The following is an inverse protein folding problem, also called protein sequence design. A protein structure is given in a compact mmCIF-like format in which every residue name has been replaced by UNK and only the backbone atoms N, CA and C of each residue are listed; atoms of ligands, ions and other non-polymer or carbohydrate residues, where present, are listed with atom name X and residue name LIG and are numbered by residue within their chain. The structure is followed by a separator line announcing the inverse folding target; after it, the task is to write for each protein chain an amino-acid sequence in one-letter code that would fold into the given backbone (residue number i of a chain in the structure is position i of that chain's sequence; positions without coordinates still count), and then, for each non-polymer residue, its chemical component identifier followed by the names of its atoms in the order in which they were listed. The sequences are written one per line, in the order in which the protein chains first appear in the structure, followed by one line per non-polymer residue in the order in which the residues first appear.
data_IF_506520519091
#
_entry.id   IF_506520519091
#
_cell.length_a   1.000
_cell.length_b   1.000
_cell.length_c   1.000
_cell.angle_alpha   90.00
_cell.angle_beta   90.00
_cell.angle_gamma   90.00
#
_symmetry.space_group_name_H-M   'P 1'
#
loop_
_entity.id
_entity.type
_entity.pdbx_description
1 polymer ?
#
# COMPACT_ATOMS: atom_id res chain seq x y z
N UNK A 1 27.76 15.48 -1.35
CA UNK A 1 27.47 14.13 -0.85
C UNK A 1 26.02 13.74 -2.02
N UNK A 2 26.25 13.41 -3.03
CA UNK A 2 25.07 13.51 -4.13
C UNK A 2 25.03 12.15 -4.70
N UNK A 3 24.79 11.50 -4.18
CA UNK A 3 24.85 10.43 -5.20
C UNK A 3 23.36 9.02 -4.80
N UNK A 4 22.32 9.40 -5.98
CA UNK A 4 21.00 8.75 -5.39
C UNK A 4 20.27 7.93 -7.33
N UNK A 5 20.74 6.80 -7.14
CA UNK A 5 19.79 6.38 -8.42
C UNK A 5 19.72 6.21 -9.59
N UNK A 6 20.66 5.71 -10.79
CA UNK A 6 20.09 5.86 -12.11
C UNK A 6 19.81 4.13 -11.82
N UNK A 7 18.47 3.79 -12.39
CA UNK A 7 17.89 2.41 -12.45
C UNK A 7 16.81 2.74 -13.55
N UNK A 8 16.98 2.43 -14.93
CA UNK A 8 15.75 2.34 -15.75
C UNK A 8 14.94 1.61 -15.41
N UNK A 9 13.78 1.47 -15.33
CA UNK A 9 12.73 0.77 -15.15
C UNK A 9 11.98 0.55 -16.60
N UNK A 10 11.97 -0.59 -17.17
CA UNK A 10 11.23 -1.24 -18.42
C UNK A 10 10.34 -1.28 -18.61
N UNK A 11 9.57 -0.54 -19.24
CA UNK A 11 7.86 -0.91 -19.01
C UNK A 11 7.59 -2.49 -19.69
N UNK A 12 7.07 -3.24 -19.34
CA UNK A 12 6.01 -4.39 -19.27
C UNK A 12 5.23 -4.16 -18.75
N UNK A 13 3.72 -4.26 -19.69
CA UNK A 13 2.62 -4.40 -19.55
C UNK A 13 2.02 -5.73 -18.80
N UNK A 14 1.38 -5.57 -17.74
CA UNK A 14 0.16 -6.18 -17.07
C UNK A 14 -1.30 -5.89 -17.36
N UNK A 15 -1.24 -7.57 -18.03
CA UNK A 15 -2.87 -7.75 -18.28
C UNK A 15 -2.62 -9.08 -16.98
N UNK A 16 -4.08 -8.74 -16.79
CA UNK A 16 -5.09 -9.79 -15.76
C UNK A 16 -4.19 -10.18 -14.65
N UNK A 17 -4.82 -10.11 -13.80
CA UNK A 17 -4.28 -10.76 -12.26
C UNK A 17 -5.20 -11.52 -12.32
N UNK A 18 -4.78 -13.34 -12.65
CA UNK A 18 -5.01 -14.25 -12.42
C UNK A 18 -4.89 -14.64 -10.47
N UNK A 19 -5.52 -14.64 -10.19
CA UNK A 19 -5.28 -14.85 -8.59
C UNK A 19 -4.40 -16.16 -8.63
N UNK A 20 -2.69 -16.33 -8.54
CA UNK A 20 -2.22 -17.42 -8.63
C UNK A 20 -1.51 -17.08 -7.34
N UNK A 21 -1.81 -17.12 -5.80
CA UNK A 21 -1.14 -17.82 -4.64
C UNK A 21 -0.32 -18.66 -4.98
N UNK A 22 0.71 -18.71 -5.72
CA UNK A 22 1.95 -20.07 -5.06
C UNK A 22 2.92 -19.60 -5.04
N UNK A 23 3.03 -19.81 -3.48
CA UNK A 23 4.18 -19.47 -2.50
C UNK A 23 4.93 -21.08 -2.72
N UNK A 24 5.73 -21.06 -3.63
CA UNK A 24 6.66 -22.49 -3.29
C UNK A 24 8.17 -22.14 -3.29
N UNK A 25 8.80 -22.35 -1.62
CA UNK A 25 9.71 -22.35 -1.50
C UNK A 25 10.53 -23.80 -2.19
N UNK A 26 10.94 -23.63 -3.62
CA UNK A 26 12.16 -24.31 -4.17
C UNK A 26 13.43 -24.48 -3.99
N UNK A 27 13.40 -25.81 -3.06
CA UNK A 27 14.74 -26.42 -2.47
C UNK A 27 15.10 -27.00 -3.94
N UNK A 28 15.62 -27.13 -4.59
CA UNK A 28 16.45 -27.54 -5.63
C UNK A 28 16.83 -28.91 -5.70
N UNK A 29 15.92 -29.88 -5.95
CA UNK A 29 16.18 -31.36 -5.81
C UNK A 29 16.35 -32.20 -7.64
N UNK A 30 16.84 -32.58 -8.22
CA UNK A 30 16.51 -32.94 -9.35
C UNK A 30 16.33 -34.49 -9.10
N UNK A 31 14.64 -34.30 -9.66
CA UNK A 31 13.97 -36.27 -9.41
C UNK A 31 12.72 -36.08 -10.99
N UNK A 32 13.17 -36.77 -11.30
CA UNK A 32 12.13 -37.47 -12.74
C UNK A 32 10.59 -36.97 -12.00
N UNK A 33 9.94 -36.85 -13.71
CA UNK A 33 8.00 -36.60 -13.28
C UNK A 33 8.03 -37.89 -12.95
N UNK A 34 7.38 -38.11 -11.95
CA UNK A 34 6.49 -38.66 -11.53
C UNK A 34 5.29 -38.46 -10.99
N UNK A 35 3.87 -38.51 -11.55
CA UNK A 35 2.48 -38.21 -11.02
C UNK A 35 2.39 -37.83 -9.62
N UNK A 36 2.67 -36.93 -9.15
CA UNK A 36 2.33 -36.37 -7.30
C UNK A 36 0.97 -36.18 -7.53
N UNK A 37 0.13 -36.79 -6.62
CA UNK A 37 -1.13 -36.09 -6.64
C UNK A 37 -1.17 -35.06 -5.43
N UNK A 38 -1.59 -34.33 -5.72
CA UNK A 38 -1.43 -32.69 -4.84
C UNK A 38 -1.77 -33.25 -3.35
N UNK A 39 -0.74 -33.38 -2.43
CA UNK A 39 -0.93 -33.81 -0.83
C UNK A 39 -2.51 -33.03 -0.55
N UNK A 40 -3.36 -34.22 -0.15
CA UNK A 40 -5.12 -33.54 0.69
C UNK A 40 -4.90 -32.50 1.17
N UNK A 41 -3.98 -32.93 2.22
CA UNK A 41 -3.41 -31.84 3.16
C UNK A 41 -3.64 -30.13 2.49
N UNK A 42 -2.27 -30.14 1.87
CA UNK A 42 -2.34 -28.95 1.03
C UNK A 42 -3.40 -28.65 0.07
N UNK A 43 -4.33 -29.06 -0.54
CA UNK A 43 -5.35 -28.81 -0.95
C UNK A 43 -6.21 -28.38 -0.17
N UNK A 44 -6.80 -28.82 0.77
CA UNK A 44 -7.68 -28.61 1.82
C UNK A 44 -7.14 -27.15 2.33
N UNK A 45 -6.01 -27.12 2.63
CA UNK A 45 -5.17 -26.02 2.91
C UNK A 45 -5.29 -24.38 2.00
N UNK A 46 -5.23 -24.93 0.86
CA UNK A 46 -5.63 -23.79 0.32
C UNK A 46 -7.03 -23.61 0.10
N UNK A 47 -7.48 -24.29 -0.03
CA UNK A 47 -9.31 -24.27 -0.15
C UNK A 47 -9.91 -23.50 1.32
N UNK A 48 -8.97 -23.53 2.37
CA UNK A 48 -9.76 -22.76 3.68
C UNK A 48 -8.50 -21.33 3.16
N UNK A 49 -8.06 -20.80 2.92
CA UNK A 49 -7.40 -19.87 2.39
C UNK A 49 -8.22 -18.79 1.46
N UNK A 50 -8.80 -19.32 0.56
CA UNK A 50 -9.57 -19.30 -0.33
C UNK A 50 -10.56 -18.88 -0.11
N UNK A 51 -11.82 -19.85 0.94
CA UNK A 51 -12.47 -19.03 1.67
C UNK A 51 -12.56 -18.03 2.64
N UNK A 52 -11.34 -18.25 3.53
CA UNK A 52 -11.12 -16.79 4.47
C UNK A 52 -11.21 -15.93 3.16
N UNK A 53 -10.24 -15.76 2.31
CA UNK A 53 -10.41 -14.48 1.70
C UNK A 53 -11.42 -13.97 0.99
N UNK A 54 -12.42 -15.09 0.48
CA UNK A 54 -13.73 -14.71 0.22
C UNK A 54 -14.81 -13.97 1.00
N UNK A 55 -14.63 -14.27 2.53
CA UNK A 55 -15.24 -13.72 3.61
C UNK A 55 -14.85 -12.20 3.93
N UNK A 56 -13.59 -12.36 3.66
CA UNK A 56 -13.04 -10.77 3.44
C UNK A 56 -13.68 -10.08 2.45
N UNK A 57 -13.82 -10.64 1.09
CA UNK A 57 -14.42 -9.64 -0.25
C UNK A 57 -15.61 -9.40 -0.02
N UNK A 58 -16.55 -10.55 1.01
CA UNK A 58 -17.83 -9.91 1.48
C UNK A 58 -17.60 -9.04 2.10
N UNK A 59 -17.11 -8.88 3.53
CA UNK A 59 -16.86 -8.00 4.35
C UNK A 59 -16.61 -6.47 3.55
N UNK A 60 -15.37 -6.81 2.65
CA UNK A 60 -15.80 -5.35 2.02
C UNK A 60 -16.96 -5.03 0.63
N UNK A 61 -17.58 -5.78 0.44
CA UNK A 61 -18.81 -5.48 -0.28
C UNK A 61 -20.08 -5.14 0.57
N UNK A 62 -20.11 -5.54 1.90
CA UNK A 62 -21.08 -5.00 2.83
C UNK A 62 -20.34 -3.91 3.10
N UNK A 63 -19.28 -3.06 3.44
CA UNK A 63 -19.52 -2.15 3.60
C UNK A 63 -19.49 -0.96 2.48
N UNK A 64 -19.01 -1.15 1.74
CA UNK A 64 -19.60 -0.68 -0.15
C UNK A 64 -20.78 -0.53 0.17
N UNK A 65 -21.37 -1.48 0.13
CA UNK A 65 -23.45 -1.43 0.15
C UNK A 65 -23.96 -0.54 1.60
N UNK A 66 -22.93 0.29 2.40
CA UNK A 66 -23.31 0.52 3.48
C UNK A 66 -24.51 -0.29 4.26
N UNK A 67 -24.37 -1.71 4.25
CA UNK A 67 -25.07 -2.42 5.01
C UNK A 67 -24.91 -3.11 6.20
N UNK A 68 -25.06 -2.95 7.10
CA UNK A 68 -25.12 -2.84 8.84
C UNK A 68 -23.97 -1.80 8.83
N UNK A 69 -23.42 -2.64 10.37
CA UNK A 69 -22.23 -2.02 11.13
C UNK A 69 -21.25 -2.92 10.39
N UNK A 70 -19.85 -1.90 9.72
CA UNK A 70 -18.99 -2.96 9.81
C UNK A 70 -17.84 -3.33 10.76
N UNK A 71 -17.53 -4.55 10.97
CA UNK A 71 -17.03 -4.91 11.90
C UNK A 71 -15.70 -4.20 11.77
N UNK A 72 -15.34 -4.04 13.25
CA UNK A 72 -14.21 -2.82 14.22
C UNK A 72 -13.71 -3.17 15.36
N UNK A 73 -13.28 -4.55 15.49
CA UNK A 73 -12.89 -5.41 17.01
C UNK A 73 -11.49 -4.85 16.85
N UNK A 74 -10.75 -4.01 15.96
CA UNK A 74 -9.48 -2.68 16.44
C UNK A 74 -9.49 -2.08 15.82
N UNK A 75 -9.21 -1.16 16.33
CA UNK A 75 -8.46 0.27 15.11
C UNK A 75 -7.72 -0.01 14.44
N UNK A 76 -7.65 0.74 12.78
CA UNK A 76 -6.77 0.65 12.14
C UNK A 76 -6.14 2.17 11.76
N UNK A 77 -5.43 2.22 11.88
CA UNK A 77 -4.64 3.37 11.30
C UNK A 77 -4.23 4.05 10.46
N UNK A 78 -4.63 4.29 9.53
CA UNK A 78 -4.11 4.56 7.52
C UNK A 78 -3.52 6.17 7.53
N UNK A 79 -1.95 5.27 6.49
CA UNK A 79 -1.78 6.52 6.44
C UNK A 79 -1.13 6.54 4.67
N UNK A 80 -0.69 7.36 3.75
CA UNK A 80 -0.52 7.15 2.60
C UNK A 80 0.40 8.37 2.28
N UNK A 81 1.42 7.80 1.38
CA UNK A 81 2.30 8.77 0.42
C UNK A 81 1.66 8.99 -0.83
N UNK A 82 2.24 9.66 -2.00
CA UNK A 82 1.86 9.96 -2.65
C UNK A 82 3.27 10.25 -3.78
N UNK A 83 3.42 9.26 -4.41
CA UNK A 83 4.97 9.51 -5.71
C UNK A 83 4.37 9.16 -6.98
N UNK A 84 5.45 9.88 -8.19
CA UNK A 84 5.28 9.96 -9.07
C UNK A 84 5.94 8.11 -9.93
N UNK A 85 4.77 7.86 -10.54
CA UNK A 85 5.11 6.83 -11.35
C UNK A 85 5.31 6.84 -12.40
N UNK A 86 5.75 5.46 -13.38
CA UNK A 86 5.78 5.47 -14.66
C UNK A 86 4.17 5.84 -15.42
N UNK A 87 4.18 6.49 -16.46
CA UNK A 87 2.81 6.76 -17.17
C UNK A 87 2.00 7.97 -15.92
N UNK A 88 1.04 7.82 -16.41
CA UNK A 88 -0.09 7.75 -16.00
C UNK A 88 -0.30 7.46 -14.30
N UNK A 89 0.10 6.84 -13.79
CA UNK A 89 0.28 6.33 -12.43
C UNK A 89 0.43 6.67 -11.52
N UNK A 90 0.19 6.83 -10.45
CA UNK A 90 0.73 7.64 -8.59
C UNK A 90 1.33 6.11 -8.28
N UNK A 91 2.16 5.92 -7.96
CA UNK A 91 2.32 5.12 -6.70
C UNK A 91 1.94 5.68 -5.33
N UNK A 92 1.75 4.57 -4.65
CA UNK A 92 0.78 5.09 -3.34
C UNK A 92 1.25 4.12 -2.41
N UNK A 93 2.57 4.28 -1.34
CA UNK A 93 2.99 3.64 -0.01
C UNK A 93 1.74 3.89 0.62
N UNK A 94 1.41 2.85 1.33
CA UNK A 94 0.23 2.81 2.51
C UNK A 94 1.12 2.36 3.40
N UNK A 95 0.77 2.64 4.88
CA UNK A 95 0.73 1.99 6.38
C UNK A 95 0.01 2.52 7.18
N UNK A 96 -0.41 0.92 7.08
CA UNK A 96 -1.20 0.43 8.23
C UNK A 96 -0.49 0.34 9.91
N UNK A 97 -1.42 0.68 11.16
CA UNK A 97 -0.79 0.52 12.04
C UNK A 97 -1.55 0.50 12.92
N UNK A 98 -1.15 -0.82 13.72
CA UNK A 98 -2.35 -1.72 14.59
C UNK A 98 -1.69 -2.07 16.29
N UNK A 99 -2.24 -1.66 17.21
CA UNK A 99 -1.83 -2.16 18.78
C UNK A 99 -1.90 -3.51 18.92
N UNK A 100 -0.65 -3.72 19.26
CA UNK A 100 -0.74 -5.44 19.25
C UNK A 100 -1.04 -6.43 20.16
N UNK A 101 -1.37 -5.18 20.95
CA UNK A 101 -2.14 -6.05 21.77
C UNK A 101 -3.38 -5.93 21.79
N UNK A 102 -4.01 -5.82 20.94
CA UNK A 102 -5.58 -5.88 20.33
C UNK A 102 -5.40 -7.38 19.56
N UNK A 103 -3.91 -7.64 18.69
CA UNK A 103 -4.07 -8.53 17.59
C UNK A 103 -2.97 -9.67 17.90
N UNK A 104 -2.72 -10.08 19.09
CA UNK A 104 -1.53 -10.70 19.97
C UNK A 104 -0.82 -11.42 19.02
N UNK A 105 -1.56 -12.14 18.30
CA UNK A 105 -1.44 -13.56 17.11
C UNK A 105 -0.49 -13.12 16.38
N UNK A 106 -0.04 -11.85 15.96
CA UNK A 106 0.40 -11.21 14.76
C UNK A 106 0.18 -11.70 13.20
N UNK A 107 -0.38 -12.92 13.31
CA UNK A 107 -0.98 -13.24 12.17
C UNK A 107 -2.15 -12.93 11.63
N UNK A 108 -2.34 -12.37 10.79
CA UNK A 108 -3.21 -11.23 10.03
C UNK A 108 -3.25 -11.73 8.71
N UNK A 109 -5.11 -11.34 7.81
CA UNK A 109 -5.10 -12.15 6.38
C UNK A 109 -4.99 -10.46 6.21
N UNK A 110 -4.88 -9.92 4.77
CA UNK A 110 -5.06 -8.48 4.51
C UNK A 110 -5.83 -8.67 3.17
N UNK A 111 -6.73 -7.93 3.18
CA UNK A 111 -7.69 -7.66 1.80
C UNK A 111 -7.66 -6.37 1.41
N UNK A 112 -7.46 -5.74 0.66
CA UNK A 112 -6.99 -4.48 0.35
C UNK A 112 -7.54 -4.18 -1.30
N UNK A 113 -8.36 -3.18 -1.15
CA UNK A 113 -9.29 -2.99 -2.38
C UNK A 113 -9.39 -1.43 -2.84
N UNK A 114 -9.23 -0.79 -3.87
CA UNK A 114 -9.41 0.42 -4.47
C UNK A 114 -10.23 0.60 -5.05
N UNK A 115 -11.70 1.82 -4.50
CA UNK A 115 -12.52 1.87 -5.64
C UNK A 115 -12.98 3.19 -5.91
N UNK A 116 -13.16 3.61 -7.32
CA UNK A 116 -13.51 4.97 -7.67
C UNK A 116 -14.94 5.41 -6.68
N UNK A 117 -14.45 6.73 -6.43
CA UNK A 117 -15.62 7.19 -5.30
C UNK A 117 -16.87 7.15 -5.69
N UNK A 118 -18.15 7.14 -5.06
CA UNK A 118 -19.32 6.26 -5.98
C UNK A 118 -19.55 5.45 -6.16
N UNK A 119 -19.16 4.60 -7.09
CA UNK A 119 -19.33 2.94 -7.59
C UNK A 119 -20.01 2.54 -6.31
N UNK A 120 -20.76 1.50 -6.74
CA UNK A 120 -21.64 1.26 -5.88
C UNK A 120 -21.44 -0.41 -5.78
N UNK A 121 -21.63 -1.04 -4.52
CA UNK A 121 -21.14 -2.65 -4.25
C UNK A 121 -21.76 -3.40 -5.20
N UNK A 122 -21.34 -4.49 -6.33
CA UNK A 122 -21.80 -5.33 -6.81
C UNK A 122 -23.06 -5.99 -6.15
N UNK A 123 -24.09 -6.85 -6.52
CA UNK A 123 -25.09 -7.64 -6.51
C UNK A 123 -24.73 -8.63 -5.70
N UNK A 124 -25.07 -9.16 -4.57
CA UNK A 124 -24.94 -10.09 -3.83
C UNK A 124 -24.87 -11.38 -5.33
N UNK A 125 -24.12 -12.50 -4.87
CA UNK A 125 -24.33 -13.29 -5.95
C UNK A 125 -25.70 -13.73 -5.86
N UNK A 126 -26.52 -14.69 -6.88
CA UNK A 126 -27.85 -14.91 -6.83
C UNK A 126 -27.46 -16.24 -6.09
N UNK A 127 -28.12 -16.89 -4.80
CA UNK A 127 -28.19 -17.83 -4.68
C UNK A 127 -28.59 -18.75 -5.41
N UNK A 128 -27.60 -19.82 -6.50
CA UNK A 128 -28.59 -20.37 -6.96
C UNK A 128 -29.10 -21.76 -6.19
N UNK A 129 -30.47 -21.69 -6.77
CA UNK A 129 -32.17 -22.18 -6.08
C UNK A 129 -31.53 -23.96 -6.46
N UNK A 130 -30.49 -24.52 -6.33
CA UNK A 130 -30.62 -26.23 -6.25
C UNK A 130 -29.70 -26.84 -5.50
N UNK A 131 -30.24 -26.31 -4.37
CA UNK A 131 -29.68 -26.56 -3.07
C UNK A 131 -30.87 -26.99 -1.85
N UNK A 132 -32.03 -27.47 -2.52
CA UNK A 132 -33.30 -28.16 -1.99
C UNK A 132 -32.59 -29.49 -1.43
N UNK A 133 -32.88 -29.88 -0.11
CA UNK A 133 -32.49 -31.41 0.40
C UNK A 133 -33.49 -32.57 -0.98
N UNK A 134 -32.60 -33.66 -1.15
CA UNK A 134 -33.46 -34.21 -1.89
C UNK A 134 -34.08 -35.19 -0.93
N UNK A 135 -34.97 -35.71 -0.12
CA UNK A 135 -35.65 -36.40 0.68
C UNK A 135 -37.08 -36.93 0.24
N UNK A 136 -36.62 -38.47 -0.05
CA UNK A 136 -37.74 -39.90 0.45
C UNK A 136 -38.03 -40.16 -0.93
N UNK A 137 -37.45 -41.03 -1.09
CA UNK A 137 -38.27 -42.98 -1.70
C UNK A 137 -39.58 -42.23 -2.44
N UNK A 138 -40.03 -42.83 -3.91
CA UNK A 138 -40.62 -44.53 -3.91
C UNK A 138 -40.71 -44.67 -5.41
N UNK A 139 -40.64 -45.81 -6.13
CA UNK A 139 -40.99 -46.42 -6.60
C UNK A 139 -41.96 -45.95 -8.13
N UNK A 140 -41.18 -46.78 -9.19
CA UNK A 140 -42.07 -46.80 -10.32
C UNK A 140 -42.33 -46.26 -11.43
N UNK A 141 -42.25 -46.73 -12.62
CA UNK A 141 -42.27 -46.98 -13.95
C UNK A 141 -42.81 -46.20 -15.11
N UNK A 142 -41.99 -46.11 -16.16
CA UNK A 142 -42.42 -46.59 -17.55
C UNK A 142 -43.50 -45.65 -18.49
N UNK A 143 -42.57 -45.20 -19.18
CA UNK A 143 -42.48 -44.93 -20.73
C UNK A 143 -42.85 -43.36 -21.15
N UNK A 144 -41.85 -43.57 -21.94
CA UNK A 144 -41.63 -42.91 -23.47
C UNK A 144 -41.81 -41.25 -23.63
N UNK A 145 -41.03 -41.19 -24.54
CA UNK A 145 -40.84 -39.77 -25.63
C UNK A 145 -41.41 -38.55 -25.21
N UNK A 146 -40.79 -37.37 -25.07
CA UNK A 146 -40.81 -36.82 -26.32
C UNK A 146 -39.58 -35.41 -25.75
N UNK A 147 -38.58 -35.00 -27.12
CA UNK A 147 -38.28 -34.18 -26.85
C UNK A 147 -38.90 -32.72 -26.77
N UNK A 148 -37.97 -32.09 -25.48
CA UNK A 148 -38.30 -30.97 -25.72
C UNK A 148 -37.26 -30.04 -25.04
N UNK A 149 -36.40 -29.28 -26.10
CA UNK A 149 -35.53 -28.65 -25.75
C UNK A 149 -36.22 -27.55 -25.40
N UNK A 150 -35.40 -27.23 -23.83
CA UNK A 150 -35.16 -25.99 -23.13
C UNK A 150 -34.08 -25.33 -22.75
N UNK A 151 -33.74 -24.95 -23.74
CA UNK A 151 -32.89 -23.97 -23.53
C UNK A 151 -32.94 -22.87 -22.70
N UNK A 152 -32.97 -22.94 -21.63
CA UNK A 152 -33.02 -21.64 -20.72
C UNK A 152 -31.53 -21.01 -20.55
N UNK A 153 -30.96 -20.60 -21.59
CA UNK A 153 -29.74 -19.67 -21.84
C UNK A 153 -30.07 -19.01 -20.60
N UNK A 154 -29.15 -19.56 -19.28
CA UNK A 154 -28.97 -18.45 -18.62
C UNK A 154 -28.20 -17.02 -18.86
N UNK A 155 -28.90 -16.07 -18.30
CA UNK A 155 -27.89 -15.03 -19.19
C UNK A 155 -27.37 -15.26 -17.82
N UNK A 156 -25.73 -14.94 -19.24
CA UNK A 156 -24.28 -14.75 -18.57
C UNK A 156 -23.96 -13.58 -17.48
N UNK A 157 -23.71 -14.47 -16.51
CA UNK A 157 -23.40 -13.79 -15.27
C UNK A 157 -22.51 -11.88 -15.73
N UNK A 158 -23.00 -11.01 -14.92
CA UNK A 158 -22.36 -9.42 -15.22
C UNK A 158 -20.58 -9.97 -15.08
N UNK A 159 -20.22 -9.25 -16.18
CA UNK A 159 -18.82 -9.22 -15.57
C UNK A 159 -18.30 -8.92 -14.68
N UNK A 160 -17.18 -9.68 -14.05
CA UNK A 160 -16.49 -8.93 -12.55
C UNK A 160 -16.33 -7.95 -12.77
N UNK A 161 -16.31 -6.79 -11.41
CA UNK A 161 -16.52 -5.43 -11.37
C UNK A 161 -14.52 -5.36 -11.43
N UNK A 162 -14.22 -4.39 -12.23
CA UNK A 162 -13.06 -4.68 -12.81
C UNK A 162 -12.23 -2.91 -11.58
N UNK A 163 -11.80 -3.31 -10.40
CA UNK A 163 -11.22 -2.36 -9.69
C UNK A 163 -9.94 -1.97 -9.74
N UNK A 164 -9.45 -0.51 -9.53
CA UNK A 164 -8.32 0.17 -9.92
C UNK A 164 -7.09 -0.71 -9.43
N UNK A 165 -7.38 -1.25 -8.41
CA UNK A 165 -6.64 -2.26 -7.40
C UNK A 165 -7.44 -3.20 -6.83
N UNK A 166 -6.92 -4.48 -6.54
CA UNK A 166 -7.38 -5.57 -5.21
C UNK A 166 -5.99 -6.41 -4.96
N UNK A 167 -6.37 -6.42 -3.54
CA UNK A 167 -5.27 -7.78 -3.40
C UNK A 167 -5.42 -8.25 -2.15
N UNK A 168 -5.04 -9.90 -1.91
CA UNK A 168 -5.00 -10.38 -0.51
C UNK A 168 -3.76 -10.72 0.48
N UNK A 169 -3.48 -10.97 1.10
CA UNK A 169 -2.17 -11.08 1.93
C UNK A 169 -2.05 -12.06 2.86
N UNK A 170 -1.40 -12.95 3.40
CA UNK A 170 -1.37 -13.41 4.83
C UNK A 170 -0.40 -12.88 5.26
N UNK A 171 0.07 -12.80 6.37
CA UNK A 171 0.97 -11.99 6.68
C UNK A 171 1.08 -12.41 8.34
N UNK A 172 2.37 -12.33 8.60
CA UNK A 172 3.39 -12.60 9.97
C UNK A 172 4.03 -11.40 10.39
N UNK A 173 2.59 -10.10 11.39
CA UNK A 173 3.32 -9.12 11.41
C UNK A 173 4.34 -8.94 12.94
N UNK A 174 5.06 -8.35 12.38
CA UNK A 174 5.83 -8.09 14.55
C UNK A 174 6.49 -6.88 14.72
N UNK A 175 6.00 -6.43 16.07
CA UNK A 175 6.33 -5.19 16.23
C UNK A 175 8.27 -5.15 16.03
N UNK A 176 8.42 -3.74 15.62
CA UNK A 176 9.72 -3.40 15.33
C UNK A 176 10.71 -3.43 16.63
N UNK A 177 10.28 -3.61 17.77
CA UNK A 177 10.69 -3.42 19.05
C UNK A 177 9.34 -3.66 19.97
N UNK A 178 9.85 -4.28 21.01
CA UNK A 178 8.66 -4.29 22.17
C UNK A 178 7.94 -3.16 22.73
N UNK A 179 6.24 -3.54 22.40
CA UNK A 179 5.47 -2.00 23.17
C UNK A 179 5.34 -1.29 21.73
N UNK A 180 6.05 -1.13 20.84
CA UNK A 180 6.02 -0.62 19.15
C UNK A 180 4.38 -1.34 18.82
N UNK A 181 4.07 -0.34 17.56
CA UNK A 181 2.90 -1.08 17.06
C UNK A 181 3.13 -1.79 16.06
N UNK A 182 2.06 -2.72 15.58
CA UNK A 182 2.38 -3.32 14.66
C UNK A 182 2.50 -2.57 13.03
N UNK A 183 3.35 -2.67 12.33
CA UNK A 183 3.32 -1.69 11.15
C UNK A 183 3.32 -2.64 9.65
N UNK A 184 1.97 -2.45 8.79
CA UNK A 184 1.97 -3.49 7.10
C UNK A 184 2.00 -2.11 6.69
N UNK A 185 2.88 -2.40 5.72
CA UNK A 185 3.40 -1.80 4.42
C UNK A 185 2.97 -2.33 3.04
N UNK A 186 1.89 -1.34 2.60
CA UNK A 186 1.85 -1.62 0.97
C UNK A 186 1.96 -0.74 0.17
N UNK A 187 2.31 -0.88 -1.17
CA UNK A 187 2.66 -0.06 -1.97
C UNK A 187 1.21 -0.27 -3.38
N UNK A 188 0.73 0.71 -3.45
CA UNK A 188 -0.56 0.06 -4.96
C UNK A 188 0.10 1.22 -6.36
N UNK A 189 -0.36 0.97 -7.00
CA UNK A 189 -0.39 1.55 -8.02
C UNK A 189 -1.69 2.30 -9.19
N UNK A 190 -1.90 3.32 -9.03
CA UNK A 190 -3.58 3.64 -9.12
C UNK A 190 -3.40 5.13 -10.31
N UNK A 191 -4.54 5.35 -11.08
CA UNK A 191 -4.33 6.32 -11.96
C UNK A 191 -4.63 7.61 -10.84
N UNK A 192 -4.62 8.88 -11.17
CA UNK A 192 -5.05 9.93 -10.41
C UNK A 192 -6.83 10.25 -10.54
N UNK A 193 -7.10 10.24 -9.68
CA UNK A 193 -8.48 10.41 -9.38
C UNK A 193 -8.71 10.50 -7.67
N UNK A 194 -10.45 10.56 -7.61
CA UNK A 194 -10.55 10.61 -6.13
C UNK A 194 -11.41 8.84 -5.88
N UNK A 195 -10.62 7.88 -4.94
CA UNK A 195 -11.19 6.06 -4.57
C UNK A 195 -12.06 6.84 -3.15
N UNK A 196 -12.42 5.06 -3.05
CA UNK A 196 -12.11 4.89 -1.55
C UNK A 196 -11.26 3.49 -1.31
N UNK A 197 -10.38 3.16 -0.24
CA UNK A 197 -9.76 2.17 0.19
C UNK A 197 -10.48 1.63 1.00
N UNK A 198 -11.10 -0.17 0.72
CA UNK A 198 -11.16 -0.53 1.78
C UNK A 198 -10.43 -1.67 2.07
N UNK A 199 -10.08 -1.59 3.48
CA UNK A 199 -9.13 -2.41 4.07
C UNK A 199 -9.53 -3.50 5.19
N UNK A 200 -9.43 -4.43 5.47
CA UNK A 200 -10.45 -6.10 5.70
C UNK A 200 -8.73 -6.46 6.57
N UNK A 201 -8.91 -6.44 7.67
CA UNK A 201 -7.79 -6.82 8.46
C UNK A 201 -8.48 -8.05 9.52
N UNK A 202 -8.30 -9.71 8.97
CA UNK A 202 -8.60 -10.59 9.97
C UNK A 202 -7.78 -11.24 10.63
N UNK A 203 -7.81 -11.42 12.34
CA UNK A 203 -6.62 -11.89 12.93
C UNK A 203 -6.68 -13.30 12.66
N UNK A 204 -5.69 -14.47 12.62
CA UNK A 204 -5.60 -15.72 12.49
C UNK A 204 -5.39 -15.98 14.04
N UNK A 205 -5.99 -16.82 14.75
CA UNK A 205 -6.16 -17.34 16.18
C UNK A 205 -4.84 -18.49 15.99
N UNK A 206 -3.86 -17.99 17.13
CA UNK A 206 -2.38 -18.80 17.21
C UNK A 206 -3.13 -20.22 17.37
N UNK A 207 -2.22 -21.13 16.84
CA UNK A 207 -2.30 -22.94 17.18
C UNK A 207 -1.47 -22.94 18.22
N UNK A 208 -1.86 -23.38 19.37
CA UNK A 208 -0.66 -23.36 20.44
C UNK A 208 0.12 -24.54 20.12
N UNK A 209 -0.50 -25.33 19.22
CA UNK A 209 0.11 -26.83 18.96
C UNK A 209 1.43 -26.48 18.04
N UNK A 210 1.48 -25.14 17.37
CA UNK A 210 2.58 -25.20 16.49
C UNK A 210 3.38 -23.93 17.40
N UNK A 211 4.69 -24.25 16.86
CA UNK A 211 5.82 -23.19 17.36
C UNK A 211 5.61 -22.11 17.01
N UNK A 212 6.10 -20.89 17.81
CA UNK A 212 5.99 -19.66 17.37
C UNK A 212 6.96 -19.47 16.14
N UNK A 213 6.17 -18.57 15.01
CA UNK A 213 6.39 -18.19 14.03
C UNK A 213 5.89 -19.29 12.78
N UNK A 214 5.04 -20.44 13.03
CA UNK A 214 3.70 -20.81 12.09
C UNK A 214 2.88 -19.96 11.90
N UNK A 215 2.25 -19.67 10.76
CA UNK A 215 0.74 -18.84 10.38
C UNK A 215 0.45 -19.88 10.78
N UNK A 216 -0.83 -19.52 11.35
CA UNK A 216 -1.85 -20.51 11.78
C UNK A 216 -2.46 -20.65 10.33
N UNK A 217 -3.75 -21.67 10.16
CA UNK A 217 -4.33 -22.49 9.40
C UNK A 217 -5.24 -21.34 8.88
N UNK A 218 -6.07 -21.07 8.03
CA UNK A 218 -7.23 -20.32 7.72
C UNK A 218 -8.44 -20.86 8.44
N UNK A 219 -8.46 -21.30 9.10
CA UNK A 219 -9.65 -22.00 9.76
C UNK A 219 -9.53 -22.00 11.48
N UNK A 220 -8.78 -21.22 11.85
CA UNK A 220 -8.91 -21.00 13.37
C UNK A 220 -9.77 -19.61 13.16
N UNK A 221 -10.39 -20.32 13.88
CA UNK A 221 -12.03 -19.65 13.50
C UNK A 221 -12.33 -18.77 14.30
N UNK A 222 -11.86 -18.03 15.48
CA UNK A 222 -12.33 -17.11 16.78
C UNK A 222 -10.86 -15.97 16.39
N UNK A 223 -10.84 -15.24 15.16
CA UNK A 223 -10.26 -14.13 14.83
C UNK A 223 -10.67 -13.15 14.87
N UNK A 224 -10.01 -12.22 15.23
CA UNK A 224 -11.29 -10.65 15.22
C UNK A 224 -10.83 -10.32 13.72
N UNK A 225 -11.95 -9.38 13.36
CA UNK A 225 -11.80 -8.48 12.26
C UNK A 225 -11.97 -7.06 12.13
N UNK A 226 -11.56 -6.37 10.95
CA UNK A 226 -11.99 -5.10 11.52
C UNK A 226 -11.82 -4.57 9.86
N UNK A 227 -12.80 -3.56 9.09
CA UNK A 227 -12.84 -3.27 8.22
C UNK A 227 -12.73 -1.62 8.31
N UNK A 228 -11.68 -1.24 7.54
CA UNK A 228 -11.07 0.26 7.45
C UNK A 228 -12.51 0.44 5.90
N UNK A 229 -12.73 2.23 6.35
CA UNK A 229 -13.00 2.69 4.52
C UNK A 229 -12.27 3.90 4.64
N UNK A 230 -11.38 4.16 4.02
CA UNK A 230 -10.64 5.38 3.86
C UNK A 230 -10.69 6.42 2.85
N UNK A 231 -10.80 7.72 2.38
CA UNK A 231 -11.13 8.08 1.30
C UNK A 231 -9.44 8.67 0.61
N UNK A 232 -9.45 8.43 -0.68
CA UNK A 232 -7.67 8.81 -1.36
C UNK A 232 -8.09 9.60 -2.35
N UNK A 233 -7.71 10.74 -2.49
CA UNK A 233 -7.69 11.84 -3.19
C UNK A 233 -5.89 11.55 -4.02
N UNK A 234 -5.81 10.58 -5.21
CA UNK A 234 -4.28 10.03 -5.57
C UNK A 234 -4.35 12.10 -6.74
N UNK A 235 -3.22 12.86 -6.70
CA UNK A 235 -3.02 14.02 -7.30
C UNK A 235 -2.84 13.47 -8.84
N UNK A 236 -2.62 14.48 -9.57
CA UNK A 236 -2.15 14.39 -10.84
C UNK A 236 -1.01 14.62 -11.32
N UNK A 237 -0.01 14.41 -11.44
CA UNK A 237 1.80 14.95 -11.50
C UNK A 237 1.70 14.38 -13.12
N UNK A 238 0.88 13.74 -13.72
CA UNK A 238 1.00 13.93 -15.64
C UNK A 238 0.61 15.42 -15.79
N UNK A 239 0.09 15.94 -15.21
CA UNK A 239 -0.68 17.09 -16.00
C UNK A 239 0.74 18.49 -16.08
N UNK A 240 1.58 18.04 -16.21
CA UNK A 240 2.69 18.64 -16.36
C UNK A 240 3.01 19.76 -15.49
N UNK A 241 2.28 20.34 -14.08
CA UNK A 241 2.47 21.44 -13.58
C UNK A 241 3.82 21.25 -12.57
N UNK A 242 4.24 22.06 -12.22
CA UNK A 242 5.23 21.95 -11.08
C UNK A 242 4.79 21.79 -10.18
N UNK A 243 5.21 20.70 -9.79
CA UNK A 243 4.82 20.21 -8.06
C UNK A 243 5.21 19.34 -7.24
N UNK A 244 4.86 18.74 -6.28
CA UNK A 244 6.01 17.73 -5.32
C UNK A 244 5.09 16.44 -5.06
N UNK A 245 5.98 15.66 -4.48
CA UNK A 245 5.38 14.67 -3.62
C UNK A 245 4.91 14.23 -2.26
N UNK A 246 4.08 13.86 -1.83
CA UNK A 246 4.10 14.14 -0.41
C UNK A 246 5.58 14.29 0.47
N UNK A 247 5.69 14.84 1.68
CA UNK A 247 6.52 14.67 2.23
C UNK A 247 6.93 13.75 2.94
N UNK A 248 7.85 12.78 2.72
CA UNK A 248 8.36 12.07 4.12
C UNK A 248 8.82 11.72 5.11
N UNK A 249 8.84 11.81 5.80
CA UNK A 249 9.28 11.54 7.58
C UNK A 249 9.71 10.62 7.56
N UNK A 250 11.60 10.31 7.50
CA UNK A 250 12.11 9.26 8.13
C UNK A 250 12.58 8.90 9.46
N UNK A 251 13.07 8.15 9.72
CA UNK A 251 14.01 7.91 10.80
C UNK A 251 15.14 7.43 10.33
N UNK A 252 15.46 6.70 9.56
CA UNK A 252 16.56 6.24 8.81
C UNK A 252 16.46 5.79 7.05
N UNK A 253 17.54 5.34 6.80
CA UNK A 253 17.48 5.22 5.22
C UNK A 253 18.57 4.19 5.33
N UNK A 254 18.12 2.61 5.29
CA UNK A 254 18.90 1.23 4.94
C UNK A 254 19.27 1.00 3.54
N UNK A 255 20.41 0.34 3.85
CA UNK A 255 20.83 0.28 2.55
C UNK A 255 20.83 -1.29 2.14
N UNK A 256 20.32 -1.38 0.90
CA UNK A 256 19.84 -3.13 0.93
C UNK A 256 21.13 -3.60 -0.09
N UNK A 257 21.06 -5.28 0.09
CA UNK A 257 22.07 -5.50 -0.58
C UNK A 257 22.00 -5.83 -1.94
N UNK A 258 20.66 -5.63 -2.42
CA UNK A 258 19.96 -5.74 -3.72
C UNK A 258 19.22 -4.82 -4.27
N UNK A 259 18.37 -3.96 -5.02
CA UNK A 259 17.02 -3.88 -5.45
C UNK A 259 16.34 -4.75 -5.16
N UNK A 260 15.20 -4.27 -4.58
CA UNK A 260 14.16 -4.60 -4.46
C UNK A 260 13.01 -5.55 -6.07
N UNK A 261 13.03 -6.90 -6.10
CA UNK A 261 12.16 -7.44 -7.13
C UNK A 261 11.07 -6.74 -7.37
N UNK A 262 10.50 -6.42 -8.22
CA UNK A 262 9.93 -6.38 -8.79
C UNK A 262 8.12 -6.76 -8.47
N UNK A 263 7.84 -7.93 -8.37
CA UNK A 263 7.28 -8.82 -7.55
C UNK A 263 7.08 -8.43 -6.03
N UNK A 264 7.96 -8.10 -5.35
CA UNK A 264 8.05 -7.48 -3.68
C UNK A 264 7.87 -6.18 -3.37
N UNK A 265 7.87 -5.49 -4.71
CA UNK A 265 7.75 -3.90 -4.63
C UNK A 265 6.79 -3.40 -3.68
N UNK A 266 5.54 -4.04 -3.84
CA UNK A 266 4.41 -3.87 -3.37
C UNK A 266 4.47 -4.38 -1.30
N UNK A 267 5.06 -4.91 -1.48
CA UNK A 267 5.52 -5.63 0.43
C UNK A 267 6.76 -3.86 0.92
N UNK A 268 7.56 -3.52 0.36
CA UNK A 268 8.81 -2.57 0.47
C UNK A 268 8.30 -0.91 -0.73
N UNK A 269 7.34 -0.42 -0.02
CA UNK A 269 6.72 0.34 -1.10
C UNK A 269 7.72 1.98 -1.12
N UNK A 270 8.23 1.64 0.54
CA UNK A 270 9.66 2.85 0.24
C UNK A 270 10.72 2.47 -0.27
N UNK A 271 10.33 1.11 -0.94
CA UNK A 271 12.36 1.20 -1.39
C UNK A 271 12.59 1.22 -2.55
N UNK A 272 13.90 2.22 -3.00
CA UNK A 272 14.14 2.67 -4.38
C UNK A 272 15.93 2.51 -4.56
N UNK A 273 16.03 1.92 -5.62
CA UNK A 273 17.02 1.06 -5.78
C UNK A 273 17.75 0.31 -4.93
N UNK A 274 18.87 0.19 -4.32
CA UNK A 274 19.76 -0.11 -3.70
C UNK A 274 19.40 0.74 -1.91
N UNK A 275 18.38 1.06 -1.98
CA UNK A 275 17.57 1.53 -0.25
C UNK A 275 16.48 2.00 0.23
N UNK A 276 16.32 1.46 1.59
CA UNK A 276 14.83 1.50 1.64
C UNK A 276 14.33 2.66 2.71
N UNK A 277 13.60 3.36 3.07
CA UNK A 277 13.21 4.72 3.65
C UNK A 277 12.53 3.92 4.81
N UNK A 278 12.73 3.98 5.80
CA UNK A 278 12.27 3.48 6.87
C UNK A 278 11.20 4.84 7.87
N UNK A 279 9.99 5.16 7.15
CA UNK A 279 8.82 6.08 7.63
C UNK A 279 8.74 6.39 9.18
N UNK A 280 8.95 7.33 9.53
CA UNK A 280 7.94 7.69 10.76
C UNK A 280 6.61 7.99 10.68
N UNK A 281 5.94 7.28 10.52
CA UNK A 281 4.29 6.88 10.67
C UNK A 281 3.75 8.19 11.44
N UNK A 282 4.05 8.45 12.95
CA UNK A 282 3.25 9.14 13.76
C UNK A 282 4.18 10.19 14.02
N UNK A 283 5.48 10.20 13.11
CA UNK A 283 5.86 11.56 13.23
C UNK A 283 6.73 12.23 14.10
N UNK A 284 7.14 11.03 15.23
CA UNK A 284 7.67 11.27 16.31
C UNK A 284 8.93 10.98 16.47
N UNK A 285 9.83 11.98 17.01
CA UNK A 285 11.49 11.47 16.87
C UNK A 285 12.18 11.95 18.34
N UNK A 286 12.97 11.06 18.71
CA UNK A 286 14.04 11.13 19.89
C UNK A 286 14.57 12.58 19.54
N UNK A 287 15.01 12.81 20.31
CA UNK A 287 16.23 14.15 20.47
C UNK A 287 17.41 14.03 19.75
N UNK A 288 17.74 12.41 20.39
CA UNK A 288 18.74 11.61 19.82
C UNK A 288 18.74 11.47 18.53
N UNK A 289 17.88 11.19 17.64
CA UNK A 289 17.77 11.28 16.42
C UNK A 289 18.03 12.20 15.46
N UNK A 290 18.23 12.08 14.12
CA UNK A 290 18.06 12.91 13.00
C UNK A 290 17.11 12.94 12.35
N UNK A 291 16.13 13.81 12.20
CA UNK A 291 15.27 13.87 10.77
C UNK A 291 15.50 14.05 9.96
N UNK A 292 15.03 12.73 9.02
CA UNK A 292 15.11 12.45 7.47
C UNK A 292 13.87 13.22 6.76
N UNK A 293 14.12 14.15 6.01
CA UNK A 293 13.35 14.61 5.33
C UNK A 293 13.08 14.04 3.70
N UNK A 294 12.07 13.82 3.09
CA UNK A 294 12.36 13.12 1.67
C UNK A 294 11.35 13.85 1.30
N UNK A 295 11.37 14.13 -0.16
CA UNK A 295 10.43 14.42 -1.38
C UNK A 295 11.09 14.38 -2.75
N UNK A 296 9.73 14.56 -3.75
CA UNK A 296 10.30 14.32 -5.20
C UNK A 296 9.32 15.76 -5.64
N UNK A 297 10.52 16.78 -6.70
CA UNK A 297 9.89 17.48 -7.17
C UNK A 297 9.39 17.20 -8.73
N UNK A 298 8.44 17.63 -9.55
CA UNK A 298 8.40 17.72 -11.17
C UNK A 298 7.84 18.62 -11.47
N UNK A 299 8.00 18.35 -12.86
CA UNK A 299 7.88 19.62 -13.75
C UNK A 299 8.80 20.76 -13.42
N UNK A 300 9.56 21.24 -13.37
CA UNK A 300 10.49 22.31 -13.10
C UNK A 300 10.32 23.19 -14.49
N UNK A 301 10.07 24.15 -14.57
CA UNK A 301 10.21 25.02 -15.93
C UNK A 301 12.08 24.81 -16.27
N UNK A 302 11.91 24.55 -17.68
CA UNK A 302 12.91 24.38 -18.14
C UNK A 302 12.96 25.51 -19.28
N UNK A 303 14.31 25.51 -19.58
CA UNK A 303 15.29 26.60 -20.88
C UNK A 303 15.06 25.98 -21.84
N UNK A 304 15.67 26.78 -23.05
CA UNK A 304 15.80 26.16 -24.22
C UNK A 304 16.71 25.36 -24.24
N UNK A 305 17.77 25.46 -23.59
CA UNK A 305 19.02 24.54 -23.27
C UNK A 305 18.89 23.62 -22.28
N UNK A 306 17.89 23.20 -21.86
CA UNK A 306 17.43 22.53 -20.97
C UNK A 306 18.23 22.15 -19.71
N UNK A 307 17.83 23.65 -19.23
CA UNK A 307 18.18 24.32 -17.88
C UNK A 307 17.47 24.35 -16.67
N UNK A 308 17.27 23.98 -15.50
CA UNK A 308 16.40 24.33 -14.93
C UNK A 308 17.28 25.10 -13.16
N UNK A 309 16.29 25.58 -12.75
CA UNK A 309 17.38 26.63 -11.15
C UNK A 309 16.28 26.20 -10.01
N UNK A 310 16.08 25.04 -9.25
CA UNK A 310 15.17 25.46 -8.07
C UNK A 310 16.27 25.90 -7.10
N UNK A 311 14.56 25.88 -5.89
CA UNK A 311 15.93 26.41 -4.48
C UNK A 311 14.84 25.72 -3.50
N UNK A 312 15.30 25.49 -2.85
CA UNK A 312 14.26 24.41 -1.10
C UNK A 312 14.71 25.08 0.01
N UNK A 313 13.94 26.30 0.60
CA UNK A 313 14.25 26.26 2.14
C UNK A 313 12.96 24.99 3.06
N UNK A 314 13.99 25.20 4.14
CA UNK A 314 13.21 24.26 5.51
C UNK A 314 13.27 25.02 6.43
N UNK A 315 11.94 25.29 6.98
CA UNK A 315 11.70 26.73 7.23
C UNK A 315 11.06 25.46 9.30
N UNK A 316 11.29 25.95 10.11
CA UNK A 316 10.52 25.04 11.71
C UNK A 316 10.76 26.27 12.03
N UNK A 317 9.01 25.42 12.41
CA UNK A 317 8.14 26.42 13.53
C UNK A 317 8.10 25.92 14.84
N UNK A 318 7.83 26.51 16.22
CA UNK A 318 7.63 25.81 17.34
C UNK A 318 6.07 26.33 17.33
N UNK A 319 5.10 25.00 17.82
CA UNK A 319 3.87 25.04 17.95
C UNK A 319 3.73 25.20 19.78
N UNK A 320 3.09 26.22 20.28
CA UNK A 320 2.96 26.34 21.58
C UNK A 320 1.37 27.19 22.20
N UNK A 321 1.34 27.11 23.71
CA UNK A 321 0.33 27.95 24.19
C UNK A 321 0.23 29.82 23.43
N UNK A 322 1.36 30.35 23.39
CA UNK A 322 1.82 31.43 22.44
C UNK A 322 1.40 31.68 21.04
N UNK A 323 0.96 30.87 20.54
CA UNK A 323 0.86 30.46 18.82
C UNK A 323 2.50 30.02 18.55
N UNK A 324 2.06 29.96 16.73
CA UNK A 324 3.70 29.30 16.08
C UNK A 324 4.39 30.47 16.46
N UNK A 325 6.12 30.06 16.46
CA UNK A 325 6.51 30.73 16.57
C UNK A 325 7.90 30.11 15.31
N UNK A 326 8.71 31.23 14.44
CA UNK A 326 9.72 30.74 13.63
C UNK A 326 10.94 30.46 14.68
N UNK A 327 11.42 29.37 14.55
CA UNK A 327 12.50 28.02 15.71
C UNK A 327 13.92 28.26 14.72
N UNK A 328 14.07 27.77 13.69
CA UNK A 328 15.30 27.28 12.80
C UNK A 328 14.41 27.47 11.37
N UNK A 329 16.08 27.66 10.81
CA UNK A 329 15.78 27.70 8.87
C UNK A 329 17.48 26.21 8.74
N UNK A 330 17.19 25.94 7.53
CA UNK A 330 18.19 25.49 7.13
C UNK A 330 18.65 26.49 5.93
N UNK A 331 20.27 26.29 5.54
CA UNK A 331 20.80 27.12 4.32
C UNK A 331 19.83 26.71 2.88
N UNK A 332 19.35 27.33 2.36
CA UNK A 332 18.52 26.63 0.74
C UNK A 332 19.53 25.76 0.50
N UNK A 333 18.69 24.59 -0.09
CA UNK A 333 19.42 23.95 -0.90
C UNK A 333 18.78 23.68 -2.10
N UNK A 334 19.79 24.29 -3.62
CA UNK A 334 19.74 24.75 -4.79
C UNK A 334 19.69 23.26 -5.67
N UNK A 335 18.80 23.19 -6.66
CA UNK A 335 18.86 22.44 -8.14
C UNK A 335 18.96 22.46 -8.90
N UNK A 336 19.57 22.17 -9.86
CA UNK A 336 20.04 22.75 -11.40
C UNK A 336 20.63 21.54 -12.22
N UNK A 337 20.71 22.01 -13.31
CA UNK A 337 20.57 20.58 -14.33
C UNK A 337 22.25 19.88 -14.01
N UNK A 338 23.34 21.13 -13.59
CA UNK A 338 24.58 21.09 -13.56
C UNK A 338 24.72 20.38 -12.42
N UNK A 339 23.87 20.38 -11.49
CA UNK A 339 23.87 19.81 -10.27
C UNK A 339 23.39 18.03 -10.43
N UNK A 340 22.86 18.02 -11.03
CA UNK A 340 22.14 16.58 -10.94
C UNK A 340 22.98 15.51 -11.84
N UNK A 341 24.00 16.07 -12.73
CA UNK A 341 24.41 15.39 -13.35
C UNK A 341 24.60 15.06 -14.98
N UNK A 342 25.25 14.47 -15.81
CA UNK A 342 25.00 14.56 -17.01
C UNK A 342 24.29 13.44 -17.72
N UNK A 343 23.48 12.81 -16.92
CA UNK A 343 22.24 11.98 -17.77
C UNK A 343 21.09 12.78 -17.27
N UNK A 344 20.50 13.43 -15.96
CA UNK A 344 19.61 13.68 -16.40
C UNK A 344 18.65 14.70 -16.67
N UNK A 345 17.33 14.42 -17.43
CA UNK A 345 16.69 14.90 -18.39
C UNK A 345 15.71 15.54 -17.60
N UNK A 346 15.66 16.71 -17.37
CA UNK A 346 14.39 17.29 -17.17
C UNK A 346 13.48 17.43 -17.73
N UNK A 347 13.35 17.32 -18.99
CA UNK A 347 11.92 17.04 -19.54
C UNK A 347 11.47 15.77 -20.14
N UNK A 348 12.09 14.95 -19.36
CA UNK A 348 11.97 13.74 -19.10
C UNK A 348 10.46 13.41 -18.04
N UNK A 349 10.44 12.03 -17.69
CA UNK A 349 9.11 11.77 -16.77
C UNK A 349 10.57 11.76 -15.65
N UNK A 350 11.17 12.39 -15.37
CA UNK A 350 12.47 12.73 -14.38
C UNK A 350 11.95 13.29 -12.59
N UNK A 351 12.07 12.41 -11.73
CA UNK A 351 11.80 13.62 -10.88
C UNK A 351 12.95 13.99 -10.04
N UNK A 352 13.02 15.15 -9.55
CA UNK A 352 14.52 15.50 -8.62
C UNK A 352 13.78 14.92 -7.26
N UNK A 353 15.11 14.37 -6.73
CA UNK A 353 15.04 13.95 -5.21
C UNK A 353 15.59 15.12 -4.91
N UNK A 354 14.64 15.51 -4.03
CA UNK A 354 14.89 16.63 -3.22
C UNK A 354 15.25 15.97 -1.23
N UNK A 355 15.63 16.53 -0.65
CA UNK A 355 15.86 15.62 0.80
C UNK A 355 16.65 16.42 1.90
N UNK A 356 16.88 16.38 3.07
CA UNK A 356 17.45 16.84 4.12
C UNK A 356 17.50 16.00 5.59
N UNK A 357 18.93 15.72 5.87
CA UNK A 357 18.78 15.56 7.18
C UNK A 357 18.58 16.59 8.45
N UNK A 358 18.36 16.50 9.19
CA UNK A 358 18.26 17.35 10.39
C UNK A 358 18.32 16.88 11.92
N UNK A 359 19.70 17.12 12.39
CA UNK A 359 19.94 16.91 14.01
C UNK A 359 19.33 17.54 14.74
N UNK A 360 18.31 16.40 15.73
CA UNK A 360 17.48 17.26 16.45
C UNK A 360 17.98 17.67 18.18
N UNK A 361 19.24 17.58 18.42
CA UNK A 361 20.05 17.68 19.49
C UNK A 361 19.71 18.50 20.00
N UNK A 362 19.42 19.70 19.03
CA UNK A 362 19.20 21.51 19.60
C UNK A 362 17.85 21.84 19.54
N UNK A 363 16.75 20.69 19.21
CA UNK A 363 15.42 20.94 19.33
C UNK A 363 14.89 20.94 20.81
N UNK A 364 14.59 21.93 20.98
CA UNK A 364 13.69 21.42 22.43
C UNK A 364 12.35 20.59 22.17
N UNK A 365 11.93 19.61 23.35
CA UNK A 365 11.12 18.90 23.15
C UNK A 365 9.74 19.59 22.78
N UNK A 366 8.72 19.38 22.03
CA UNK A 366 7.78 19.81 21.41
C UNK A 366 7.05 19.73 20.05
N UNK A 367 5.86 20.17 19.78
CA UNK A 367 5.76 19.87 18.68
C UNK A 367 6.16 21.18 17.36
N UNK A 368 6.35 20.73 16.64
CA UNK A 368 6.72 21.60 15.52
C UNK A 368 6.24 21.61 14.21
N UNK A 369 5.90 22.66 13.35
CA UNK A 369 5.57 22.58 11.72
C UNK A 369 6.87 22.93 11.08
N UNK A 370 6.88 21.84 10.12
CA UNK A 370 8.12 21.87 8.57
C UNK A 370 7.53 22.73 7.57
N UNK A 371 7.65 24.27 7.33
CA UNK A 371 7.52 24.16 5.98
C UNK A 371 8.86 24.48 5.48
N UNK A 372 9.03 23.51 4.04
CA UNK A 372 9.15 23.63 2.74
C UNK A 372 8.75 24.21 1.67
N UNK A 373 9.86 25.48 1.29
CA UNK A 373 8.92 26.51 0.60
C UNK A 373 10.27 25.94 -0.74
N UNK A 374 9.10 25.71 -1.99
CA UNK A 374 9.88 25.35 -3.41
C UNK A 374 9.80 26.59 -3.98
N UNK A 375 11.25 27.11 -4.75
CA UNK A 375 10.71 28.45 -5.97
C UNK A 375 11.59 27.72 -6.49
N UNK A 376 10.98 27.65 -8.33
CA UNK A 376 11.32 27.87 -9.36
C UNK A 376 11.66 29.26 -9.98
N UNK A 377 13.03 28.84 -9.99
CA UNK A 377 14.46 30.56 -10.48
C UNK A 377 13.83 31.49 -11.83
N UNK A 378 12.97 30.38 -12.73
CA UNK A 378 12.84 30.41 -14.39
C UNK A 378 11.42 31.25 -14.07
N UNK A 379 10.60 30.47 -13.27
CA UNK A 379 9.48 30.78 -13.65
C UNK A 379 8.72 31.87 -12.30
N UNK A 380 9.31 31.84 -11.36
CA UNK A 380 9.19 32.55 -10.32
C UNK A 380 7.94 32.07 -9.74
N UNK A 381 7.64 30.71 -10.03
CA UNK A 381 6.62 29.40 -9.15
C UNK A 381 7.05 29.24 -7.86
N UNK A 382 6.25 29.10 -6.81
CA UNK A 382 6.55 28.55 -5.20
C UNK A 382 4.91 27.66 -4.91
N UNK A 383 6.27 26.12 -4.45
CA UNK A 383 5.48 25.32 -3.78
C UNK A 383 5.65 25.68 -2.14
N UNK A 384 4.90 25.39 -1.87
CA UNK A 384 4.70 25.86 -0.10
C UNK A 384 4.00 24.03 0.56
N UNK A 385 5.08 23.14 1.07
CA UNK A 385 4.42 21.86 1.57
C UNK A 385 4.48 22.10 3.23
N UNK A 386 3.97 21.64 4.34
CA UNK A 386 4.11 21.83 5.31
C UNK A 386 3.75 20.50 6.11
N UNK A 387 4.28 20.18 6.80
CA UNK A 387 4.34 18.78 7.89
C UNK A 387 4.19 19.06 9.25
N UNK A 388 4.08 18.22 10.23
CA UNK A 388 4.30 18.24 11.60
C UNK A 388 4.95 17.24 11.77
N UNK A 389 5.47 17.85 13.20
CA UNK A 389 6.06 16.36 13.98
C UNK A 389 6.38 16.75 15.53
N UNK A 390 7.24 15.61 15.98
CA UNK A 390 7.05 15.86 17.77
C UNK A 390 8.77 15.54 17.71
N UNK A 391 9.11 15.82 18.77
CA UNK A 391 10.38 16.22 19.40
C UNK A 391 10.58 15.52 20.59
N UNK A 392 10.53 14.28 21.12
CA UNK A 392 10.67 13.65 22.33
C UNK A 392 12.08 13.26 22.89
N UNK A 393 11.87 13.11 24.45
CA UNK A 393 13.22 12.88 25.06
C UNK A 393 14.11 11.95 24.50
#
# INVERSE_FOLDING_TARGET
MTLWLRGGWSARALTAVVVAVCGTVLVAQKSSPKDQKPDAAAAAQAQAQQQEIQSLVRAADAAMAGQGSAPADFPIQFQSDFLKAQGSRVWVPITLTIDPAKVPSGALTLYLRVVPRGMTAPPPPTADPAAAPAGGKDKDKDKKDKDKKNDKSAAPAPPAPNYPFEDAAVLDVKPSAPGQPLRILRGIGVPSGSYDVYVVLHERAADPSQGRGVVPPANSSTGKTSVLKQPLDVPNYGSGDFSTSTVILAERVDELPAPIRPDQQSEHPYAFGPKEIVVAPDHKFKKSQELIVLFQIYNPTVSPEKKFNLEATYTFYTQGEGGEKRFNATEPQTFSADSMGGGFDPTGNSSIQAGQGVPLQSFPEGTYRLEIKITDKLSNKVLTQNVNFTVTP
#
